data_IF_004863525411
#
_entry.id   IF_004863525411
#
_cell.length_a   1.000
_cell.length_b   1.000
_cell.length_c   1.000
_cell.angle_alpha   90.00
_cell.angle_beta   90.00
_cell.angle_gamma   90.00
#
_symmetry.space_group_name_H-M   'P 1'
#
loop_
_entity.id
_entity.type
_entity.pdbx_description
1 polymer ?
#
# COMPACT_ATOMS: atom_id res chain seq x y z
N UNK A 1 -11.11 -13.05 37.40
CA UNK A 1 -10.31 -13.54 36.27
C UNK A 1 -10.73 -12.77 35.42
N UNK A 2 -9.41 -11.47 35.36
CA UNK A 2 -9.84 -10.58 34.15
C UNK A 2 -8.09 -10.87 33.00
N UNK A 3 -8.59 -11.36 32.07
CA UNK A 3 -7.78 -12.03 30.71
C UNK A 3 -6.82 -10.13 30.86
N UNK A 4 -5.64 -10.39 30.89
CA UNK A 4 -4.63 -9.57 30.06
C UNK A 4 -4.26 -9.71 28.96
N UNK A 5 -5.45 -8.94 27.94
CA UNK A 5 -4.97 -8.99 26.78
C UNK A 5 -3.40 -7.81 26.25
N UNK A 6 -2.14 -8.43 26.53
CA UNK A 6 -1.35 -7.58 25.84
C UNK A 6 -1.45 -7.38 24.42
N UNK A 7 -2.08 -6.00 23.89
CA UNK A 7 -1.56 -5.38 22.91
C UNK A 7 -0.17 -5.32 22.30
N UNK A 8 0.16 -6.30 21.92
CA UNK A 8 1.79 -6.03 21.40
C UNK A 8 1.68 -4.82 20.03
N UNK A 9 2.19 -3.35 21.43
CA UNK A 9 2.44 -2.49 20.32
C UNK A 9 3.35 -2.68 19.28
N UNK A 10 2.99 -2.55 17.82
CA UNK A 10 4.07 -3.12 16.95
C UNK A 10 5.10 -1.89 17.03
N UNK A 11 5.91 -2.06 17.39
CA UNK A 11 7.21 -1.06 17.53
C UNK A 11 7.23 -0.62 15.79
N UNK A 12 7.08 0.75 15.77
CA UNK A 12 7.36 1.42 14.12
C UNK A 12 8.76 2.33 14.39
N UNK A 13 9.76 2.33 13.83
CA UNK A 13 10.86 3.34 14.36
C UNK A 13 10.25 4.15 13.60
N UNK A 14 10.32 5.40 14.68
CA UNK A 14 9.86 6.66 14.40
C UNK A 14 10.64 7.30 13.26
N UNK A 15 10.23 8.26 12.50
CA UNK A 15 11.01 9.40 11.67
C UNK A 15 11.39 10.25 11.99
N UNK A 16 12.31 10.26 11.37
CA UNK A 16 13.47 11.70 11.57
C UNK A 16 12.69 12.98 11.15
N UNK A 17 12.97 14.14 11.01
CA UNK A 17 12.57 15.01 10.40
C UNK A 17 12.97 15.19 8.84
N UNK A 18 14.40 14.81 8.67
CA UNK A 18 15.36 14.55 7.44
C UNK A 18 14.60 13.67 6.40
N UNK A 19 14.13 12.46 7.12
CA UNK A 19 13.32 11.43 6.19
C UNK A 19 12.04 11.99 5.76
N UNK A 20 11.22 12.93 6.12
CA UNK A 20 9.77 13.61 6.11
C UNK A 20 10.26 15.04 5.28
N UNK A 21 11.19 14.92 4.40
CA UNK A 21 12.14 16.46 3.90
C UNK A 21 11.61 17.62 4.60
N UNK A 22 11.51 17.60 6.11
CA UNK A 22 11.15 18.95 7.05
C UNK A 22 12.98 19.46 7.58
N UNK A 23 13.66 19.36 6.31
CA UNK A 23 14.80 19.93 6.85
C UNK A 23 15.07 21.05 6.49
N UNK A 24 14.07 22.45 5.74
CA UNK A 24 14.21 23.57 5.88
C UNK A 24 13.31 23.88 7.29
N UNK A 25 12.96 23.51 8.11
CA UNK A 25 12.10 23.19 9.22
C UNK A 25 13.10 23.48 10.33
N UNK A 26 14.42 22.68 10.08
CA UNK A 26 15.36 22.57 11.23
C UNK A 26 16.55 23.49 11.03
N UNK A 27 16.35 24.29 11.90
CA UNK A 27 17.87 25.24 12.30
C UNK A 27 18.81 24.83 12.95
N UNK A 28 19.69 24.57 11.73
CA UNK A 28 21.16 23.55 12.55
C UNK A 28 22.27 24.89 12.96
N UNK A 29 21.99 26.47 12.96
CA UNK A 29 22.55 27.35 13.68
C UNK A 29 22.34 28.12 14.65
N UNK A 30 20.82 27.97 15.12
CA UNK A 30 20.21 27.82 16.44
C UNK A 30 21.37 27.09 17.57
N UNK A 31 21.53 27.85 18.91
CA UNK A 31 22.07 27.20 20.03
C UNK A 31 20.90 26.27 20.07
N UNK A 32 21.57 25.32 21.71
CA UNK A 32 20.81 24.14 21.96
C UNK A 32 19.56 24.01 21.59
N UNK A 33 18.83 23.24 21.47
CA UNK A 33 17.38 22.09 21.26
C UNK A 33 17.38 20.88 21.21
N UNK A 34 16.30 20.34 21.46
CA UNK A 34 16.24 19.11 21.93
C UNK A 34 16.26 18.13 20.68
N UNK A 35 17.04 16.90 20.59
CA UNK A 35 17.13 16.81 19.40
C UNK A 35 18.14 16.79 18.02
N UNK A 36 18.54 17.70 18.85
CA UNK A 36 20.19 18.48 17.70
C UNK A 36 21.21 17.23 17.04
N UNK A 37 21.64 16.69 18.18
CA UNK A 37 22.73 15.23 17.89
C UNK A 37 21.91 14.23 17.75
N UNK A 38 20.81 13.87 17.14
CA UNK A 38 20.37 13.18 16.15
C UNK A 38 20.27 13.33 14.92
N UNK A 39 19.52 14.98 14.90
CA UNK A 39 19.82 15.20 13.22
C UNK A 39 21.42 15.30 13.07
N UNK A 40 22.12 15.85 14.13
CA UNK A 40 23.60 16.33 13.35
C UNK A 40 24.22 15.04 13.15
N UNK A 41 23.97 13.36 13.60
CA UNK A 41 24.40 12.51 13.10
C UNK A 41 24.06 11.69 11.97
N UNK A 42 23.03 12.10 11.91
CA UNK A 42 22.13 11.95 10.46
C UNK A 42 22.71 12.59 9.44
N UNK A 43 22.94 14.03 9.56
CA UNK A 43 23.74 14.87 8.46
C UNK A 43 25.38 14.82 8.29
N UNK A 44 25.85 13.64 9.17
CA UNK A 44 26.97 13.15 9.28
C UNK A 44 27.50 11.75 8.34
N UNK A 45 26.40 11.28 8.11
CA UNK A 45 26.45 10.08 7.67
C UNK A 45 26.73 10.04 6.27
N UNK A 46 27.59 10.03 5.71
CA UNK A 46 28.18 9.77 4.65
C UNK A 46 27.69 8.77 3.66
N UNK A 47 26.22 7.59 4.39
CA UNK A 47 25.62 6.75 3.26
C UNK A 47 24.23 7.69 3.18
N UNK A 48 24.19 8.98 3.86
CA UNK A 48 22.94 9.45 3.40
C UNK A 48 21.37 9.20 4.67
N UNK A 49 20.44 9.40 4.17
CA UNK A 49 19.20 9.22 5.48
C UNK A 49 18.96 7.51 4.61
N UNK A 50 18.52 6.89 6.17
CA UNK A 50 18.58 5.40 6.13
C UNK A 50 17.21 5.01 5.36
N UNK A 51 16.24 6.30 5.12
CA UNK A 51 15.29 6.60 4.97
C UNK A 51 14.40 7.38 3.79
N UNK A 52 13.61 7.46 3.22
CA UNK A 52 12.66 9.00 2.79
C UNK A 52 11.61 8.77 2.20
N UNK A 53 11.04 9.79 2.96
CA UNK A 53 9.70 9.99 2.10
C UNK A 53 9.55 10.19 0.90
N UNK A 54 9.17 9.06 0.08
CA UNK A 54 8.45 9.20 -1.18
C UNK A 54 6.36 9.18 -1.53
N UNK A 55 6.58 9.43 -2.90
CA UNK A 55 5.26 9.25 -3.40
C UNK A 55 4.83 7.65 -4.21
N UNK A 56 4.06 7.07 -3.88
CA UNK A 56 3.41 5.96 -4.49
C UNK A 56 1.94 6.55 -5.26
N UNK A 57 2.08 5.72 -6.51
CA UNK A 57 0.55 5.93 -7.27
C UNK A 57 0.75 4.56 -7.53
N UNK A 58 -1.16 4.53 -7.14
CA UNK A 58 -1.77 2.89 -7.71
C UNK A 58 -2.81 3.33 -8.57
N UNK A 59 -2.32 2.56 -9.74
CA UNK A 59 -3.85 3.01 -10.69
C UNK A 59 -4.47 1.98 -10.64
N UNK A 60 -5.69 2.22 -11.06
CA UNK A 60 -7.47 1.60 -10.82
C UNK A 60 -7.54 0.47 -11.98
N UNK A 61 -6.46 1.10 -12.95
CA UNK A 61 -6.53 -0.26 -13.98
C UNK A 61 -5.46 -1.32 -13.76
N UNK A 62 -4.59 -1.52 -12.62
CA UNK A 62 -3.93 -1.69 -12.38
C UNK A 62 -4.60 -2.92 -11.07
N UNK A 63 -6.19 -2.95 -10.67
CA UNK A 63 -6.73 -3.19 -9.65
C UNK A 63 -8.22 -3.69 -10.43
N UNK A 64 -8.32 -3.76 -11.82
CA UNK A 64 -9.59 -4.23 -12.51
C UNK A 64 -9.49 -6.00 -12.33
N UNK A 65 -10.06 -6.80 -11.11
CA UNK A 65 -10.42 -7.82 -11.27
C UNK A 65 -12.18 -7.12 -11.69
N UNK A 66 -12.15 -7.51 -13.14
CA UNK A 66 -13.37 -7.50 -13.43
C UNK A 66 -14.14 -8.65 -12.31
N UNK A 67 -14.98 -8.33 -11.64
CA UNK A 67 -16.35 -9.60 -10.91
C UNK A 67 -17.65 -9.53 -12.05
N UNK A 68 -17.25 -8.39 -13.24
CA UNK A 68 -18.37 -8.63 -14.13
C UNK A 68 -18.22 -9.54 -15.13
N UNK A 69 -17.38 -10.83 -15.02
CA UNK A 69 -17.51 -11.96 -15.72
C UNK A 69 -18.64 -12.28 -15.71
N UNK A 70 -19.23 -12.13 -14.44
CA UNK A 70 -21.06 -12.57 -14.51
C UNK A 70 -22.10 -12.44 -15.34
N UNK A 71 -21.53 -11.38 -16.31
CA UNK A 71 -22.56 -10.27 -17.19
C UNK A 71 -22.31 -11.04 -18.93
N UNK A 72 -20.73 -10.73 -19.17
CA UNK A 72 -20.65 -11.17 -20.27
C UNK A 72 -21.11 -12.30 -20.72
N UNK A 73 -21.65 -14.05 -19.82
CA UNK A 73 -22.34 -15.30 -19.86
C UNK A 73 -23.63 -15.08 -20.22
N UNK A 74 -24.02 -14.04 -19.54
CA UNK A 74 -25.48 -13.92 -19.56
C UNK A 74 -26.47 -13.79 -20.75
N UNK A 75 -25.57 -13.55 -22.44
CA UNK A 75 -26.11 -13.43 -23.39
C UNK A 75 -26.13 -14.66 -24.46
N UNK A 76 -25.38 -15.89 -23.51
CA UNK A 76 -25.03 -17.24 -23.70
C UNK A 76 -26.74 -18.09 -23.38
N UNK A 77 -26.95 -17.54 -22.17
CA UNK A 77 -28.31 -18.44 -21.83
C UNK A 77 -29.54 -18.47 -22.79
N UNK A 78 -29.56 -18.50 -24.43
CA UNK A 78 -29.95 -18.25 -25.33
C UNK A 78 -29.97 -19.43 -26.26
N UNK A 79 -28.65 -19.90 -26.35
CA UNK A 79 -28.91 -21.06 -27.03
C UNK A 79 -28.40 -22.60 -25.64
N UNK A 80 -29.50 -23.32 -26.11
CA UNK A 80 -29.37 -24.78 -25.76
C UNK A 80 -28.23 -25.93 -26.38
N UNK A 81 -27.24 -25.53 -25.74
CA UNK A 81 -25.89 -26.32 -26.06
C UNK A 81 -25.56 -27.22 -24.74
N UNK A 82 -25.73 -28.74 -24.53
CA UNK A 82 -25.80 -29.64 -24.08
C UNK A 82 -24.02 -29.50 -23.17
N UNK A 83 -23.10 -28.80 -23.97
CA UNK A 83 -21.69 -28.42 -23.85
C UNK A 83 -21.47 -27.36 -22.66
N UNK A 84 -22.21 -26.16 -22.65
CA UNK A 84 -22.51 -24.97 -21.89
C UNK A 84 -22.81 -25.14 -20.75
N UNK A 85 -24.33 -26.30 -20.45
CA UNK A 85 -24.69 -26.76 -19.07
C UNK A 85 -23.33 -27.10 -18.38
N UNK A 86 -22.46 -28.15 -18.63
CA UNK A 86 -21.92 -28.61 -17.91
C UNK A 86 -20.61 -27.60 -17.65
N UNK A 87 -20.46 -26.54 -18.49
CA UNK A 87 -19.56 -25.59 -18.12
C UNK A 87 -19.55 -24.45 -17.09
N UNK A 88 -21.22 -24.39 -17.36
CA UNK A 88 -22.40 -23.70 -16.11
C UNK A 88 -22.35 -24.11 -14.62
N UNK A 89 -22.26 -25.44 -14.33
CA UNK A 89 -22.47 -26.05 -13.57
C UNK A 89 -20.89 -26.23 -12.42
N UNK A 90 -19.89 -26.60 -13.50
CA UNK A 90 -18.86 -26.49 -13.04
C UNK A 90 -18.37 -24.76 -12.27
N UNK A 91 -19.02 -24.12 -13.00
CA UNK A 91 -18.67 -22.30 -12.77
C UNK A 91 -19.20 -22.06 -11.06
N UNK A 92 -20.40 -22.56 -11.02
CA UNK A 92 -21.26 -22.53 -9.79
C UNK A 92 -20.90 -23.60 -9.05
N UNK A 93 -20.21 -24.49 -8.72
CA UNK A 93 -19.84 -25.53 -7.89
C UNK A 93 -18.12 -25.27 -7.68
N UNK A 94 -17.41 -24.06 -8.21
CA UNK A 94 -16.02 -23.44 -8.69
C UNK A 94 -16.25 -22.72 -6.82
N UNK A 95 -15.04 -22.29 -6.51
CA UNK A 95 -14.91 -21.87 -4.96
C UNK A 95 -14.74 -20.66 -5.62
N UNK A 96 -15.53 -19.56 -5.10
CA UNK A 96 -15.35 -18.26 -5.04
C UNK A 96 -13.59 -18.02 -5.23
N UNK A 97 -12.74 -17.24 -6.19
CA UNK A 97 -12.03 -17.11 -5.71
C UNK A 97 -11.70 -15.89 -4.69
N UNK A 98 -11.19 -15.39 -3.52
CA UNK A 98 -11.89 -14.81 -2.71
C UNK A 98 -10.67 -13.48 -3.17
N UNK A 99 -11.17 -12.30 -3.42
CA UNK A 99 -10.58 -10.75 -4.17
C UNK A 99 -10.16 -10.00 -3.02
N UNK A 100 -9.34 -10.68 -2.13
CA UNK A 100 -8.15 -9.84 -1.92
C UNK A 100 -7.76 -8.41 -1.69
N UNK A 101 -7.79 -7.96 -3.36
CA UNK A 101 -7.66 -6.65 -3.82
C UNK A 101 -8.66 -5.24 -2.75
N UNK A 102 -7.79 -4.62 -2.45
CA UNK A 102 -8.23 -3.43 -1.63
C UNK A 102 -7.76 -2.08 -1.76
N UNK A 103 -8.58 -1.21 -1.74
CA UNK A 103 -7.60 0.16 -1.42
C UNK A 103 -6.92 0.29 -0.77
N UNK A 104 -5.49 1.10 -0.86
CA UNK A 104 -4.29 1.28 -0.09
C UNK A 104 -4.96 1.98 1.54
N UNK A 105 -4.20 1.58 2.15
CA UNK A 105 -4.75 2.45 3.68
C UNK A 105 -2.88 3.19 4.06
N UNK A 106 -3.29 3.88 5.46
CA UNK A 106 -2.05 4.36 6.35
C UNK A 106 -1.59 2.96 6.95
N UNK A 107 -0.52 2.57 7.20
CA UNK A 107 -0.49 1.63 7.69
C UNK A 107 0.36 0.37 7.21
N UNK A 108 0.18 0.32 5.65
CA UNK A 108 0.02 -0.96 4.52
C UNK A 108 1.52 -0.94 4.54
N UNK A 109 2.19 -2.30 3.97
CA UNK A 109 3.36 -2.79 3.76
C UNK A 109 3.66 -2.11 2.72
N UNK A 110 4.83 -1.45 1.98
CA UNK A 110 5.61 -1.84 0.84
C UNK A 110 6.70 -2.70 0.61
N UNK A 111 6.16 -3.54 -0.90
CA UNK A 111 7.11 -4.35 -0.90
C UNK A 111 7.74 -3.67 -2.50
N UNK A 112 9.05 -4.56 -2.70
CA UNK A 112 9.84 -4.22 -3.91
C UNK A 112 9.65 -6.13 -4.34
N UNK A 113 8.95 -6.54 -5.58
CA UNK A 113 9.22 -7.35 -6.07
C UNK A 113 10.43 -7.39 -6.82
N UNK A 114 11.35 -8.05 -6.33
CA UNK A 114 12.16 -8.77 -7.71
C UNK A 114 12.39 -10.12 -8.26
N UNK A 115 13.34 -10.60 -8.74
CA UNK A 115 13.03 -11.74 -9.76
C UNK A 115 12.78 -13.00 -8.66
N UNK A 116 13.04 -12.99 -7.63
CA UNK A 116 13.15 -14.33 -6.44
C UNK A 116 13.01 -13.92 -5.01
N UNK A 117 12.37 -12.61 -5.02
CA UNK A 117 12.42 -12.53 -3.67
C UNK A 117 11.61 -11.06 -3.66
N UNK A 118 10.97 -11.06 -2.55
CA UNK A 118 9.86 -9.62 -1.85
C UNK A 118 10.89 -9.54 -0.88
N UNK A 119 10.89 -7.97 -0.76
CA UNK A 119 11.76 -6.85 0.32
C UNK A 119 10.98 -6.35 0.77
N UNK A 120 10.47 -6.26 2.16
CA UNK A 120 9.66 -5.42 2.48
C UNK A 120 10.64 -3.60 3.04
N UNK A 121 9.90 -2.55 2.01
CA UNK A 121 10.63 -0.99 1.69
C UNK A 121 9.68 0.08 2.32
N UNK A 122 8.89 0.15 2.83
CA UNK A 122 7.95 0.96 3.47
C UNK A 122 7.11 0.56 4.21
N UNK A 123 6.48 1.69 4.70
CA UNK A 123 4.88 1.64 5.13
C UNK A 123 4.12 2.90 4.68
N UNK A 124 2.91 2.54 4.13
CA UNK A 124 2.31 3.78 3.84
C UNK A 124 1.96 4.59 5.21
N UNK A 125 2.28 6.02 4.91
CA UNK A 125 1.93 6.90 6.19
C UNK A 125 0.60 7.80 5.95
N UNK A 126 0.25 7.78 4.45
CA UNK A 126 -1.19 8.52 4.17
C UNK A 126 -1.59 8.34 2.75
N UNK A 127 -2.69 8.51 2.30
CA UNK A 127 -3.48 7.74 1.02
C UNK A 127 -4.75 9.20 0.97
N UNK A 128 -3.93 9.47 -0.39
CA UNK A 128 -5.73 10.29 -0.69
C UNK A 128 -6.00 9.86 -2.70
N UNK A 129 -7.26 10.16 -2.65
CA UNK A 129 -7.62 9.86 -4.10
C UNK A 129 -6.93 11.51 -4.76
N UNK A 130 -6.80 11.75 -5.68
CA UNK A 130 -6.19 13.28 -6.18
C UNK A 130 -7.58 13.53 -6.62
N UNK A 131 -8.43 14.70 -6.04
CA UNK A 131 -9.42 15.57 -6.35
C UNK A 131 -8.33 16.49 -7.74
N UNK A 132 -9.22 15.85 -8.76
CA UNK A 132 -8.56 17.36 -10.01
C UNK A 132 -7.99 16.49 -11.04
N UNK A 133 -7.21 15.44 -11.21
CA UNK A 133 -6.04 15.08 -12.14
C UNK A 133 -7.10 14.22 -13.39
N UNK A 134 -8.53 13.81 -13.17
CA UNK A 134 -9.39 13.35 -14.49
C UNK A 134 -8.67 11.63 -14.54
N UNK A 135 -7.97 11.51 -13.73
CA UNK A 135 -7.52 10.24 -13.82
C UNK A 135 -7.78 9.74 -12.37
N UNK A 136 -8.89 7.89 -12.49
CA UNK A 136 -8.81 7.36 -11.10
C UNK A 136 -7.46 6.92 -10.72
N UNK A 137 -7.19 7.25 -9.26
CA UNK A 137 -5.66 7.04 -8.99
C UNK A 137 -5.28 7.26 -7.61
N UNK A 138 -5.13 6.06 -6.54
CA UNK A 138 -5.15 6.38 -5.57
C UNK A 138 -3.43 6.73 -4.71
N UNK A 139 -3.11 7.78 -4.47
CA UNK A 139 -1.84 7.87 -3.90
C UNK A 139 -1.58 8.28 -2.40
N UNK A 140 -0.38 7.82 -2.46
CA UNK A 140 0.11 7.66 -0.68
C UNK A 140 1.63 8.06 -0.90
N UNK A 141 1.93 8.19 0.51
CA UNK A 141 2.93 9.11 1.10
C UNK A 141 3.73 7.92 1.66
N UNK A 142 5.26 7.63 1.28
CA UNK A 142 5.42 6.26 1.96
C UNK A 142 7.10 6.64 2.45
#
# INVERSE_FOLDING_TARGET
KGGTGSTEEVYYPKANPLELHLQDLVDTEKGCYQGQEGVASLLKNKRGFPRQLYQVVFYDAENEFDDDFGGAFSLINTVNDEALRSFQQMQKEADPLANDTRQPRAGDKLYALGSSEKIQVGTITSVAEPNGTGERTTVALA
#
